data_IF_087810721528
#
_entry.id   IF_087810721528
#
_cell.length_a   1.000
_cell.length_b   1.000
_cell.length_c   1.000
_cell.angle_alpha   90.00
_cell.angle_beta   90.00
_cell.angle_gamma   90.00
#
_symmetry.space_group_name_H-M   'P 1'
#
loop_
_entity.id
_entity.type
_entity.pdbx_description
1 polymer ?
#
# COMPACT_ATOMS: atom_id res chain seq x y z
N UNK A 1 21.41 -32.53 -46.64
CA UNK A 1 21.28 -32.71 -45.59
C UNK A 1 19.77 -33.21 -45.29
N UNK A 2 19.85 -34.65 -44.21
CA UNK A 2 18.55 -35.10 -44.26
C UNK A 2 18.52 -34.64 -42.98
N UNK A 3 16.84 -34.64 -42.64
CA UNK A 3 16.51 -34.15 -41.48
C UNK A 3 17.21 -35.74 -40.27
N UNK A 4 17.31 -36.82 -40.44
CA UNK A 4 17.83 -37.69 -39.72
C UNK A 4 19.14 -37.55 -39.43
N UNK A 5 20.21 -36.84 -39.99
CA UNK A 5 21.54 -36.70 -40.05
C UNK A 5 21.43 -35.27 -38.44
N UNK A 6 20.71 -34.71 -38.68
CA UNK A 6 20.87 -33.22 -37.88
C UNK A 6 19.78 -34.04 -36.20
N UNK A 7 19.19 -34.91 -36.58
CA UNK A 7 18.63 -35.48 -34.96
C UNK A 7 19.64 -36.27 -34.51
N UNK A 8 20.60 -37.21 -35.06
CA UNK A 8 21.16 -37.76 -34.69
C UNK A 8 22.44 -37.23 -34.02
N UNK A 9 23.07 -36.65 -34.87
CA UNK A 9 24.14 -35.28 -34.34
C UNK A 9 23.61 -34.37 -32.67
N UNK A 10 22.44 -33.86 -32.91
CA UNK A 10 21.87 -32.90 -31.97
C UNK A 10 21.57 -33.61 -30.72
N UNK A 11 20.80 -34.87 -30.79
CA UNK A 11 20.49 -35.79 -29.67
C UNK A 11 21.01 -35.75 -28.91
N UNK A 12 22.24 -36.32 -28.71
CA UNK A 12 23.21 -36.40 -27.82
C UNK A 12 23.95 -35.44 -27.03
N UNK A 13 24.26 -34.24 -27.64
CA UNK A 13 24.45 -33.21 -27.27
C UNK A 13 23.20 -32.29 -26.45
N UNK A 14 22.32 -32.52 -27.07
CA UNK A 14 21.14 -31.74 -26.01
C UNK A 14 20.85 -32.51 -24.70
N UNK A 15 20.81 -33.79 -24.99
CA UNK A 15 20.36 -35.14 -23.66
C UNK A 15 21.90 -34.81 -22.62
N UNK A 16 22.93 -34.25 -23.20
CA UNK A 16 24.18 -33.91 -22.39
C UNK A 16 24.11 -32.80 -21.40
N UNK A 17 23.89 -31.76 -22.20
CA UNK A 17 23.42 -30.34 -21.94
C UNK A 17 22.34 -30.52 -20.51
N UNK A 18 21.16 -31.62 -21.08
CA UNK A 18 19.87 -31.47 -19.81
C UNK A 18 20.35 -32.27 -18.30
N UNK A 19 21.61 -33.17 -18.34
CA UNK A 19 22.23 -33.96 -17.49
C UNK A 19 22.92 -33.30 -16.77
N UNK A 20 23.46 -32.46 -17.65
CA UNK A 20 24.84 -31.50 -16.49
C UNK A 20 24.14 -29.92 -15.94
N UNK A 21 23.21 -29.79 -16.72
CA UNK A 21 22.07 -28.44 -16.33
C UNK A 21 21.32 -28.92 -14.86
N UNK A 22 20.84 -30.65 -14.63
CA UNK A 22 20.39 -31.26 -14.24
C UNK A 22 21.58 -31.60 -12.72
N UNK A 23 22.19 -31.77 -13.46
CA UNK A 23 23.59 -32.08 -11.79
C UNK A 23 23.70 -30.51 -11.36
N UNK A 24 24.54 -29.91 -12.00
CA UNK A 24 24.21 -27.96 -11.61
C UNK A 24 23.32 -28.15 -10.40
N UNK A 25 21.66 -28.41 -11.11
CA UNK A 25 20.63 -27.62 -10.06
C UNK A 25 20.97 -28.66 -9.30
N UNK A 26 20.80 -29.59 -8.87
CA UNK A 26 21.30 -30.79 -7.93
C UNK A 26 22.71 -30.34 -6.88
N UNK A 27 22.99 -30.03 -7.56
CA UNK A 27 24.72 -29.46 -6.85
C UNK A 27 24.41 -28.94 -5.85
N UNK A 28 23.96 -27.47 -6.67
CA UNK A 28 23.62 -26.05 -5.97
C UNK A 28 22.81 -25.96 -5.04
N UNK A 29 21.31 -27.14 -5.37
CA UNK A 29 20.16 -27.31 -4.29
C UNK A 29 21.31 -27.97 -3.07
N UNK A 30 21.95 -29.18 -3.35
CA UNK A 30 22.97 -30.05 -2.37
C UNK A 30 23.48 -29.07 -1.57
N UNK A 31 24.39 -28.41 -1.87
CA UNK A 31 24.98 -27.25 -1.55
C UNK A 31 24.63 -26.18 -0.28
N UNK A 32 23.18 -25.88 -0.99
CA UNK A 32 22.48 -24.75 -0.24
C UNK A 32 22.67 -25.62 1.09
N UNK A 33 21.43 -26.54 1.13
CA UNK A 33 20.99 -27.28 1.76
C UNK A 33 21.95 -27.62 2.93
N UNK A 34 23.20 -28.06 2.52
CA UNK A 34 24.58 -28.23 3.39
C UNK A 34 25.06 -27.14 4.20
N UNK A 35 24.84 -25.92 3.36
CA UNK A 35 25.23 -24.71 4.28
C UNK A 35 24.14 -24.38 5.30
N UNK A 36 22.83 -24.04 5.01
CA UNK A 36 21.58 -24.48 5.57
C UNK A 36 21.31 -24.45 6.99
N UNK A 37 21.82 -26.34 7.11
CA UNK A 37 22.02 -26.95 8.33
C UNK A 37 23.67 -27.00 8.61
N UNK A 38 24.59 -26.68 8.51
CA UNK A 38 25.57 -25.78 9.09
C UNK A 38 25.75 -24.53 9.67
N UNK A 39 24.73 -23.59 9.00
CA UNK A 39 24.37 -22.34 9.61
C UNK A 39 23.62 -22.78 11.06
N UNK A 40 22.22 -23.87 11.01
CA UNK A 40 21.32 -24.07 12.08
C UNK A 40 22.25 -24.71 13.13
N UNK A 41 22.93 -25.44 12.77
CA UNK A 41 24.46 -25.92 13.87
C UNK A 41 24.73 -24.92 14.59
N UNK A 42 25.61 -24.24 13.79
CA UNK A 42 26.37 -23.04 14.75
C UNK A 42 25.51 -21.96 15.43
N UNK A 43 24.14 -21.57 15.38
CA UNK A 43 22.84 -20.93 15.57
C UNK A 43 22.43 -21.62 16.73
N UNK A 44 22.31 -23.24 16.77
CA UNK A 44 21.31 -24.14 17.56
C UNK A 44 21.69 -23.50 19.30
N UNK A 45 23.11 -23.49 19.64
CA UNK A 45 23.44 -22.82 21.11
C UNK A 45 22.88 -21.21 21.18
N UNK A 46 22.89 -20.64 20.11
CA UNK A 46 22.39 -19.24 20.56
C UNK A 46 20.92 -19.09 20.37
N UNK A 47 20.09 -19.83 19.91
CA UNK A 47 18.48 -20.23 19.64
C UNK A 47 17.88 -19.55 21.28
N UNK A 48 18.34 -19.98 22.00
CA UNK A 48 17.45 -20.19 23.43
C UNK A 48 18.02 -18.39 24.03
N UNK A 49 19.18 -17.88 23.63
CA UNK A 49 19.62 -16.81 24.23
C UNK A 49 18.79 -15.45 22.90
N UNK A 50 18.70 -15.67 21.80
CA UNK A 50 17.72 -15.07 21.04
C UNK A 50 16.33 -15.21 21.34
N UNK A 51 15.37 -16.49 21.58
CA UNK A 51 14.66 -16.45 22.30
C UNK A 51 13.98 -15.97 23.62
N UNK A 52 14.85 -15.85 24.30
CA UNK A 52 14.75 -14.90 25.87
C UNK A 52 14.51 -12.96 25.71
N UNK A 53 15.45 -13.40 24.42
CA UNK A 53 15.37 -11.88 23.75
C UNK A 53 14.48 -11.72 23.41
N UNK A 54 14.00 -12.36 22.45
CA UNK A 54 12.66 -12.18 21.66
C UNK A 54 11.15 -12.19 22.35
N UNK A 55 11.10 -12.98 23.67
CA UNK A 55 10.33 -12.78 24.45
C UNK A 55 10.31 -11.81 25.51
N UNK A 56 11.04 -11.28 26.16
CA UNK A 56 11.25 -9.75 26.62
C UNK A 56 11.50 -10.67 28.33
N UNK A 57 11.71 -12.21 28.03
CA UNK A 57 11.98 -12.85 29.52
C UNK A 57 14.15 -12.77 29.73
N UNK A 58 14.23 -11.92 29.36
CA UNK A 58 15.95 -11.29 29.80
C UNK A 58 15.99 -10.76 31.04
N UNK A 59 15.89 -11.68 32.04
CA UNK A 59 15.87 -11.18 33.39
C UNK A 59 17.24 -10.30 33.55
N UNK A 60 18.57 -10.47 33.04
CA UNK A 60 19.54 -10.76 33.95
C UNK A 60 20.48 -9.32 33.34
N UNK A 61 19.83 -8.36 33.16
CA UNK A 61 20.67 -7.11 32.81
C UNK A 61 21.01 -6.68 31.25
N UNK A 62 20.49 -7.69 30.80
CA UNK A 62 20.64 -7.35 29.17
C UNK A 62 22.12 -8.36 28.64
N UNK A 63 22.72 -9.19 29.65
CA UNK A 63 23.37 -10.36 29.75
C UNK A 63 23.66 -11.20 28.34
N UNK A 64 22.33 -11.72 28.20
CA UNK A 64 22.22 -12.42 26.72
C UNK A 64 22.16 -11.57 25.33
N UNK A 65 21.87 -10.55 25.78
CA UNK A 65 22.11 -9.62 24.59
C UNK A 65 23.60 -9.06 24.57
N UNK A 66 24.50 -8.59 25.59
CA UNK A 66 25.62 -8.69 25.73
C UNK A 66 26.62 -10.51 24.79
N UNK A 67 26.20 -10.87 25.34
CA UNK A 67 26.72 -12.57 24.89
C UNK A 67 26.53 -12.95 23.45
N UNK A 68 25.16 -12.33 22.44
CA UNK A 68 25.32 -12.41 21.53
C UNK A 68 25.99 -11.09 20.74
N UNK A 69 25.87 -10.26 21.15
CA UNK A 69 26.60 -9.04 20.83
C UNK A 69 28.44 -9.47 20.66
N UNK A 70 28.99 -10.16 21.72
CA UNK A 70 30.03 -10.90 21.26
C UNK A 70 30.40 -12.07 20.31
N UNK A 71 29.21 -12.38 19.60
CA UNK A 71 29.57 -13.61 18.46
C UNK A 71 30.50 -13.47 17.22
N UNK A 72 31.15 -13.62 17.06
CA UNK A 72 31.93 -13.11 15.62
C UNK A 72 31.99 -14.41 14.62
N UNK A 73 32.09 -13.61 13.34
CA UNK A 73 32.95 -14.76 12.41
C UNK A 73 31.61 -15.07 11.33
N UNK A 74 31.54 -16.41 11.46
CA UNK A 74 30.13 -17.31 10.52
C UNK A 74 29.13 -17.16 11.16
N UNK A 75 29.85 -17.31 12.48
CA UNK A 75 28.20 -17.45 13.57
C UNK A 75 27.79 -16.22 13.63
N UNK A 76 28.28 -15.46 13.59
CA UNK A 76 27.44 -14.16 13.51
C UNK A 76 26.41 -13.70 12.22
N UNK A 77 26.99 -13.81 11.17
CA UNK A 77 26.41 -13.99 9.95
C UNK A 77 24.91 -14.49 10.39
N UNK A 78 25.15 -15.95 10.30
CA UNK A 78 23.98 -17.12 10.46
C UNK A 78 22.78 -16.25 11.49
N UNK A 79 23.35 -15.46 12.65
CA UNK A 79 22.72 -15.21 14.25
C UNK A 79 22.17 -13.87 13.44
N UNK A 80 22.64 -13.42 13.00
CA UNK A 80 21.77 -11.78 12.22
C UNK A 80 21.16 -12.28 11.31
N UNK A 81 20.94 -13.73 10.55
CA UNK A 81 19.61 -13.68 9.47
C UNK A 81 19.15 -14.57 10.35
N UNK A 82 18.77 -15.28 11.22
CA UNK A 82 18.14 -15.66 12.38
C UNK A 82 17.62 -14.25 12.85
N UNK A 83 17.87 -13.35 13.36
CA UNK A 83 17.44 -12.11 13.99
C UNK A 83 16.50 -11.53 12.71
N UNK A 84 17.13 -11.43 11.72
CA UNK A 84 16.49 -10.82 10.90
C UNK A 84 14.62 -11.40 10.97
N UNK A 85 15.10 -12.72 10.63
CA UNK A 85 13.86 -13.43 10.48
C UNK A 85 13.16 -13.19 11.29
N UNK A 86 13.00 -12.98 12.95
CA UNK A 86 12.36 -13.04 13.96
C UNK A 86 11.70 -11.71 13.97
N UNK A 87 12.73 -10.86 13.45
CA UNK A 87 12.29 -9.28 13.46
C UNK A 87 10.37 -8.95 12.62
N UNK A 88 10.27 -9.94 11.80
CA UNK A 88 9.23 -9.81 11.22
C UNK A 88 8.23 -10.31 12.15
N UNK A 89 8.20 -11.24 13.38
CA UNK A 89 7.29 -11.78 14.23
C UNK A 89 7.50 -11.03 15.57
N UNK A 90 8.22 -10.71 15.60
CA UNK A 90 8.79 -9.42 17.06
C UNK A 90 7.91 -8.36 17.22
N UNK A 91 7.52 -7.47 18.30
CA UNK A 91 7.01 -6.05 18.21
C UNK A 91 7.47 -5.34 19.96
N UNK A 92 7.73 -3.99 19.93
CA UNK A 92 8.29 -3.16 21.06
C UNK A 92 9.01 -2.97 21.32
N UNK A 93 9.86 -3.18 23.12
CA UNK A 93 11.19 -3.34 23.52
C UNK A 93 12.26 -4.55 22.62
N UNK A 94 11.81 -5.80 22.99
CA UNK A 94 12.12 -6.84 22.33
C UNK A 94 12.81 -6.99 20.90
N UNK A 95 12.16 -6.28 20.17
CA UNK A 95 12.38 -6.13 18.41
C UNK A 95 13.57 -4.74 18.52
N UNK A 96 13.16 -4.09 19.10
CA UNK A 96 14.11 -2.85 19.52
C UNK A 96 15.67 -3.07 19.95
N UNK A 97 16.02 -4.16 20.86
CA UNK A 97 16.82 -4.57 21.49
C UNK A 97 17.76 -5.48 20.22
N UNK A 98 16.69 -6.15 19.71
CA UNK A 98 16.92 -6.89 18.15
C UNK A 98 17.69 -6.62 17.08
N UNK A 99 17.26 -4.98 16.80
CA UNK A 99 17.38 -4.53 16.34
C UNK A 99 19.12 -3.41 16.57
N UNK A 100 18.86 -3.19 17.95
CA UNK A 100 20.50 -2.84 18.14
C UNK A 100 21.30 -3.69 18.63
N UNK A 101 21.32 -4.83 18.64
CA UNK A 101 22.49 -6.44 18.37
C UNK A 101 22.81 -6.16 16.77
N UNK A 102 21.88 -5.71 15.84
CA UNK A 102 21.71 -5.84 14.38
C UNK A 102 22.98 -4.34 14.22
N UNK A 103 22.58 -3.37 14.80
CA UNK A 103 23.57 -2.69 15.08
C UNK A 103 24.71 -2.38 14.93
N UNK A 104 24.83 -3.12 16.38
CA UNK A 104 26.44 -3.56 17.02
C UNK A 104 27.15 -4.42 16.01
N UNK A 105 26.39 -5.36 15.70
CA UNK A 105 27.18 -5.89 14.24
C UNK A 105 27.51 -5.29 13.01
N UNK A 106 26.94 -4.33 13.17
CA UNK A 106 27.32 -3.51 11.57
C UNK A 106 26.71 -3.74 10.13
N UNK A 107 25.64 -4.36 10.53
CA UNK A 107 24.63 -4.96 9.48
C UNK A 107 24.04 -3.63 8.95
N UNK A 108 23.38 -2.84 9.86
CA UNK A 108 22.70 -1.66 9.23
C UNK A 108 23.11 -0.83 8.21
N UNK A 109 24.74 -0.25 8.85
CA UNK A 109 25.35 0.27 8.62
C UNK A 109 25.91 -0.40 7.08
N UNK A 110 26.21 -1.50 6.76
CA UNK A 110 26.58 -2.12 5.68
C UNK A 110 25.13 -2.20 4.84
N UNK A 111 23.84 -2.19 5.27
CA UNK A 111 22.89 -2.16 4.35
C UNK A 111 22.71 -0.36 3.68
N UNK A 112 23.41 0.48 5.01
CA UNK A 112 23.16 1.91 4.31
C UNK A 112 23.86 2.12 3.41
N UNK A 113 24.81 1.54 2.66
CA UNK A 113 26.21 1.48 2.04
C UNK A 113 25.81 0.84 0.93
N UNK A 114 25.14 -0.53 0.67
CA UNK A 114 24.92 -1.08 -0.65
C UNK A 114 23.29 -0.72 -0.43
N UNK A 115 22.80 0.20 -0.78
CA UNK A 115 21.65 1.04 -0.90
C UNK A 115 21.64 2.05 -1.64
N UNK A 116 23.39 2.68 -1.96
CA UNK A 116 23.56 3.64 -2.64
C UNK A 116 24.79 2.63 -3.90
N UNK A 117 24.70 1.25 -4.08
CA UNK A 117 25.70 0.38 -4.54
C UNK A 117 24.97 0.49 -6.14
N UNK A 118 26.25 0.35 -6.91
CA UNK A 118 25.61 0.00 -8.37
C UNK A 118 24.86 -1.00 -8.72
N UNK A 119 24.50 -1.69 -8.07
CA UNK A 119 23.66 -3.34 -8.56
C UNK A 119 22.24 -3.03 -7.94
N UNK A 120 21.54 -2.89 -8.57
CA UNK A 120 19.55 -2.67 -8.15
C UNK A 120 19.37 -3.56 -7.45
N UNK A 121 19.83 -4.76 -7.01
CA UNK A 121 19.34 -5.95 -6.42
C UNK A 121 20.10 -6.06 -5.20
N UNK A 122 21.36 -4.87 -5.11
CA UNK A 122 21.90 -4.74 -3.84
C UNK A 122 20.96 -3.53 -3.01
N UNK A 123 20.97 -2.71 -4.32
CA UNK A 123 20.00 -1.81 -3.35
C UNK A 123 18.25 -2.18 -3.03
N UNK A 124 17.67 -2.74 -3.25
CA UNK A 124 16.81 -3.65 -2.96
C UNK A 124 16.67 -3.60 -2.14
N UNK A 125 17.34 -5.23 -1.92
CA UNK A 125 17.64 -6.30 -0.51
C UNK A 125 18.12 -5.06 0.73
N UNK A 126 19.17 -4.44 0.50
CA UNK A 126 19.06 -3.25 1.31
C UNK A 126 18.14 -2.56 2.30
N UNK A 127 17.54 -1.88 1.04
CA UNK A 127 15.98 -1.26 1.89
C UNK A 127 14.80 -2.22 2.03
N UNK A 128 15.17 -3.30 1.83
CA UNK A 128 14.51 -4.37 2.26
C UNK A 128 14.84 -4.46 3.91
N UNK A 129 16.07 -4.77 4.35
CA UNK A 129 16.49 -5.24 5.45
C UNK A 129 16.47 -3.86 6.55
N UNK A 130 16.52 -2.84 6.12
CA UNK A 130 16.31 -1.60 6.72
C UNK A 130 14.70 -1.47 7.22
N UNK A 131 14.03 -1.44 6.48
CA UNK A 131 12.52 -1.31 5.99
C UNK A 131 12.28 -2.57 7.32
N UNK A 132 12.65 -4.18 7.27
CA UNK A 132 11.88 -5.12 8.49
C UNK A 132 12.82 -4.65 10.07
N UNK A 133 13.87 -4.00 10.04
CA UNK A 133 14.56 -3.37 10.87
C UNK A 133 13.66 -2.37 11.42
N UNK A 134 12.68 -1.46 10.53
CA UNK A 134 12.31 -0.31 11.07
C UNK A 134 13.41 0.70 11.54
N UNK A 135 14.55 0.49 10.84
CA UNK A 135 15.39 1.79 11.88
C UNK A 135 15.48 3.10 11.20
N UNK A 136 14.80 4.09 11.95
CA UNK A 136 14.61 5.59 11.39
C UNK A 136 15.86 6.31 11.18
N UNK A 137 16.98 5.79 11.12
CA UNK A 137 18.50 6.18 10.77
C UNK A 137 18.48 5.56 9.37
N UNK A 138 17.86 4.74 8.70
CA UNK A 138 17.57 4.56 7.48
C UNK A 138 16.93 5.41 6.66
N UNK A 139 16.08 6.02 7.13
CA UNK A 139 15.26 6.80 6.49
C UNK A 139 14.98 7.65 5.13
N UNK A 140 16.78 8.98 5.83
CA UNK A 140 17.14 9.58 4.65
C UNK A 140 17.40 8.81 3.21
N UNK A 141 18.20 7.51 3.27
CA UNK A 141 18.63 6.70 2.67
C UNK A 141 17.26 6.19 1.73
N UNK A 142 15.99 5.80 2.97
CA UNK A 142 15.05 5.43 2.24
C UNK A 142 14.30 6.33 1.19
N UNK A 143 14.16 7.82 1.53
CA UNK A 143 13.85 8.41 0.74
C UNK A 143 15.25 8.98 -0.37
N UNK A 144 16.11 9.10 -0.76
CA UNK A 144 16.91 8.97 -1.49
C UNK A 144 16.98 7.86 -2.53
N UNK A 145 16.25 6.99 -2.21
CA UNK A 145 15.84 5.83 -3.00
C UNK A 145 14.56 5.81 -3.45
N UNK A 146 13.54 6.38 -3.40
CA UNK A 146 12.12 6.96 -3.77
C UNK A 146 12.34 7.53 -5.19
N UNK A 147 13.33 8.12 -5.53
CA UNK A 147 13.97 8.58 -6.81
C UNK A 147 14.88 7.64 -8.27
N UNK A 148 14.96 6.59 -7.13
CA UNK A 148 15.99 5.68 -7.73
C UNK A 148 15.94 5.37 -9.42
N UNK A 149 16.97 5.14 -10.40
CA UNK A 149 17.19 4.90 -11.53
C UNK A 149 16.08 3.59 -11.87
N UNK A 150 15.75 2.66 -11.02
CA UNK A 150 14.98 1.23 -11.08
C UNK A 150 13.97 1.03 -10.90
N UNK A 151 12.41 0.86 -11.42
CA UNK A 151 11.27 0.96 -10.86
C UNK A 151 11.30 0.39 -9.88
N UNK A 152 11.99 -0.97 -9.41
CA UNK A 152 11.90 -1.80 -8.45
C UNK A 152 12.20 -1.45 -6.97
N UNK A 153 13.62 -0.20 -7.01
CA UNK A 153 13.84 0.24 -5.99
C UNK A 153 13.47 1.31 -5.37
N UNK A 154 12.93 2.32 -6.34
CA UNK A 154 11.80 2.97 -6.02
C UNK A 154 10.49 1.55 -5.21
N UNK A 155 9.51 1.14 -5.67
CA UNK A 155 8.51 0.38 -4.97
C UNK A 155 9.43 -0.44 -3.88
N UNK A 156 10.60 -0.44 -3.46
CA UNK A 156 11.32 -1.37 -2.22
C UNK A 156 11.40 0.43 -1.42
N UNK A 157 11.90 1.32 -1.69
CA UNK A 157 11.72 2.44 -0.97
C UNK A 157 10.53 2.91 -0.45
N UNK A 158 9.47 3.37 -1.14
CA UNK A 158 8.25 3.41 -1.01
C UNK A 158 7.77 2.27 0.69
N UNK A 159 7.74 1.09 0.27
CA UNK A 159 7.43 0.07 1.53
C UNK A 159 8.43 0.53 2.58
N UNK A 160 9.52 0.63 2.06
CA UNK A 160 10.77 1.34 3.09
C UNK A 160 10.03 2.47 4.29
N UNK A 161 10.28 3.51 3.57
CA UNK A 161 9.22 4.62 4.44
C UNK A 161 8.22 3.84 5.42
N UNK A 162 7.20 3.53 4.64
CA UNK A 162 5.77 3.23 5.28
C UNK A 162 5.91 2.40 6.46
N UNK A 163 7.25 1.42 6.52
CA UNK A 163 7.60 0.75 7.46
C UNK A 163 7.99 0.95 8.81
N UNK A 164 9.20 2.24 8.20
CA UNK A 164 9.91 2.97 9.09
C UNK A 164 8.81 3.95 9.90
N UNK A 165 7.94 4.40 9.45
CA UNK A 165 6.66 4.94 10.01
C UNK A 165 7.12 6.69 10.10
N UNK A 166 8.34 7.44 9.75
CA UNK A 166 8.92 8.77 9.76
C UNK A 166 8.27 9.45 8.89
N UNK A 167 7.20 10.44 9.55
CA UNK A 167 6.47 11.24 8.83
C UNK A 167 7.20 12.50 8.16
N UNK A 168 8.66 12.67 7.97
CA UNK A 168 9.47 13.36 6.82
C UNK A 168 9.48 12.39 5.64
N UNK A 169 8.89 11.34 5.45
CA UNK A 169 8.95 10.99 4.12
C UNK A 169 7.96 11.07 3.07
N UNK A 170 6.74 11.38 4.08
CA UNK A 170 5.22 11.87 3.47
C UNK A 170 5.27 12.41 1.91
N UNK A 171 5.93 13.69 2.29
CA UNK A 171 6.32 14.66 1.03
C UNK A 171 6.80 14.04 0.00
N UNK A 172 8.01 13.78 0.21
CA UNK A 172 8.72 12.82 -0.63
C UNK A 172 8.40 11.47 -1.63
N UNK A 173 8.00 11.02 -0.53
CA UNK A 173 6.66 9.61 -0.93
C UNK A 173 5.62 10.07 -2.04
N UNK A 174 4.80 11.32 -1.77
CA UNK A 174 3.62 11.80 -3.17
C UNK A 174 4.79 12.10 -3.84
N UNK A 175 5.49 12.89 -3.75
CA UNK A 175 6.49 13.67 -4.91
C UNK A 175 6.96 12.59 -5.91
N UNK A 176 7.47 11.35 -5.37
CA UNK A 176 7.86 10.15 -6.31
C UNK A 176 6.72 9.73 -6.69
N UNK A 177 5.34 9.79 -6.85
CA UNK A 177 4.11 9.27 -7.35
C UNK A 177 4.31 9.85 -9.18
N UNK A 178 4.88 10.78 -9.24
CA UNK A 178 5.18 11.17 -10.05
C UNK A 178 5.52 10.26 -11.37
N UNK A 179 7.24 9.80 -10.97
CA UNK A 179 7.82 8.51 -11.13
C UNK A 179 6.82 6.77 -11.40
N UNK A 180 7.49 6.19 -12.70
CA UNK A 180 6.81 4.97 -12.67
C UNK A 180 7.25 3.66 -11.55
N UNK A 181 7.03 2.51 -11.19
CA UNK A 181 7.41 1.71 -10.46
C UNK A 181 6.89 1.58 -9.09
N UNK A 182 6.38 2.51 -8.60
CA UNK A 182 5.21 3.21 -7.31
C UNK A 182 4.06 2.65 -7.80
N UNK A 183 3.71 1.78 -7.49
CA UNK A 183 1.74 1.46 -7.03
C UNK A 183 0.89 2.43 -6.31
N UNK A 184 -0.36 3.19 -6.73
CA UNK A 184 -1.15 4.03 -5.82
C UNK A 184 -1.39 3.33 -4.54
N UNK A 185 -1.62 1.74 -4.38
CA UNK A 185 -1.87 0.99 -3.51
C UNK A 185 -0.41 1.08 -2.41
N UNK A 186 0.76 0.35 -2.57
CA UNK A 186 1.66 0.90 -1.95
C UNK A 186 2.02 2.00 -1.36
N UNK A 187 1.52 2.99 -1.92
CA UNK A 187 1.77 4.68 -1.47
C UNK A 187 1.41 4.81 -0.37
N UNK A 188 -0.27 4.35 -1.21
CA UNK A 188 -1.78 4.66 0.21
C UNK A 188 -1.27 3.89 1.50
N UNK A 189 -0.69 2.28 1.48
CA UNK A 189 -0.28 2.28 2.65
C UNK A 189 0.51 1.98 3.50
N UNK A 190 1.71 2.78 2.71
CA UNK A 190 3.12 3.53 3.02
C UNK A 190 2.40 4.64 3.89
N UNK A 191 2.07 5.94 3.29
CA UNK A 191 1.42 7.35 3.95
C UNK A 191 0.33 6.64 5.28
N UNK A 192 -0.41 5.52 5.26
CA UNK A 192 -1.16 5.48 6.19
C UNK A 192 -0.14 4.63 7.39
N UNK A 193 0.83 4.28 7.10
CA UNK A 193 2.38 3.74 7.91
C UNK A 193 3.19 5.08 8.67
N UNK A 194 2.84 6.68 7.95
CA UNK A 194 3.55 7.26 8.44
C UNK A 194 2.95 7.99 9.52
N UNK A 195 1.16 7.67 9.41
CA UNK A 195 0.11 7.85 10.75
C UNK A 195 -0.38 9.39 10.51
N UNK A 196 -0.59 10.30 11.12
CA UNK A 196 -1.38 11.87 11.55
C UNK A 196 -0.63 12.60 10.87
N UNK A 197 0.88 12.41 11.08
CA UNK A 197 1.76 13.60 10.75
C UNK A 197 1.89 13.69 9.25
N UNK A 198 1.69 12.83 8.81
CA UNK A 198 1.03 13.16 7.20
C UNK A 198 0.39 13.55 6.54
N UNK A 199 -0.84 14.26 7.20
CA UNK A 199 -2.00 15.14 6.84
C UNK A 199 -1.47 16.48 6.41
N UNK A 200 -0.46 17.02 6.67
CA UNK A 200 0.28 18.26 5.76
C UNK A 200 0.61 18.07 4.24
N UNK A 201 1.44 16.95 4.14
CA UNK A 201 1.55 16.40 3.11
C UNK A 201 0.63 16.41 2.47
N UNK A 202 -0.37 15.67 2.71
CA UNK A 202 -1.74 15.48 1.68
C UNK A 202 -2.25 16.53 1.63
N UNK A 203 -2.76 17.46 1.93
CA UNK A 203 -3.33 18.86 1.62
C UNK A 203 -2.05 19.53 0.59
N UNK A 204 -0.73 19.11 0.84
CA UNK A 204 0.40 19.62 -0.35
C UNK A 204 -0.40 19.00 -1.01
N UNK A 205 -0.06 18.02 -1.49
CA UNK A 205 -0.51 17.04 -2.59
C UNK A 205 -1.62 16.94 -3.14
N UNK A 206 -2.64 17.57 -2.60
CA UNK A 206 -4.19 17.93 -3.66
C UNK A 206 -3.62 19.06 -4.24
N UNK A 207 -3.19 19.66 -3.66
CA UNK A 207 -2.78 21.17 -4.68
C UNK A 207 -2.00 21.37 -5.58
N UNK A 208 -0.74 20.73 -4.94
CA UNK A 208 0.63 20.92 -5.80
C UNK A 208 0.95 19.39 -7.08
N UNK A 209 0.13 18.21 -6.16
CA UNK A 209 0.83 16.83 -6.75
C UNK A 209 0.74 16.47 -7.80
N UNK A 210 1.85 15.98 -8.61
CA UNK A 210 0.72 14.85 -9.81
C UNK A 210 -0.36 14.35 -9.69
N UNK A 211 -1.08 14.27 -10.86
CA UNK A 211 -2.61 13.53 -10.73
C UNK A 211 -2.48 12.11 -10.11
N UNK A 212 -1.49 11.63 -9.71
CA UNK A 212 -1.04 9.82 -8.96
C UNK A 212 -1.26 10.41 -7.54
N UNK A 213 -0.34 10.98 -6.88
CA UNK A 213 -0.39 11.77 -6.07
C UNK A 213 -1.50 12.84 -5.59
N UNK A 214 -2.47 13.84 -6.17
CA UNK A 214 -4.04 14.20 -6.33
C UNK A 214 -4.69 13.08 -5.71
N UNK A 215 -4.59 11.80 -6.62
CA UNK A 215 -5.88 11.02 -6.49
C UNK A 215 -5.14 10.11 -5.30
N UNK A 216 -4.32 9.93 -4.47
CA UNK A 216 -3.79 9.28 -3.10
C UNK A 216 -4.06 10.09 -2.10
N UNK A 217 -3.88 11.18 -2.23
CA UNK A 217 -4.45 12.37 -1.08
C UNK A 217 -5.74 12.27 -1.21
N UNK A 218 -6.44 12.53 -1.74
CA UNK A 218 -7.75 12.54 -1.64
C UNK A 218 -8.20 11.18 -1.22
N UNK A 219 -8.36 9.97 -1.63
CA UNK A 219 -8.51 9.19 -1.00
C UNK A 219 -8.45 8.66 0.61
N UNK A 220 -6.88 8.95 0.70
CA UNK A 220 -6.50 9.18 2.07
C UNK A 220 -7.38 10.06 3.15
N UNK A 221 -7.24 11.44 2.76
CA UNK A 221 -8.06 12.84 3.17
C UNK A 221 -9.42 11.86 3.46
N UNK A 222 -10.29 11.58 2.36
CA UNK A 222 -12.12 11.05 2.95
C UNK A 222 -11.87 9.80 3.46
N UNK A 223 -10.74 8.90 4.05
CA UNK A 223 -10.77 7.32 4.64
C UNK A 223 -10.41 7.88 6.06
N UNK A 224 -9.41 8.86 5.92
CA UNK A 224 -8.66 9.43 7.27
C UNK A 224 -9.85 10.74 7.91
N UNK A 225 -10.86 10.80 7.48
CA UNK A 225 -11.71 11.99 7.86
C UNK A 225 -11.21 13.44 8.14
N UNK A 226 -10.59 13.99 7.32
CA UNK A 226 -9.86 15.03 7.21
C UNK A 226 -10.61 15.63 6.30
N UNK A 227 -11.34 16.96 7.13
CA UNK A 227 -12.36 17.94 6.65
C UNK A 227 -11.40 19.23 6.16
N UNK A 228 -10.30 19.76 6.82
CA UNK A 228 -9.43 20.34 5.70
C UNK A 228 -9.53 20.54 4.96
N UNK A 229 -9.18 19.02 4.58
CA UNK A 229 -8.84 19.37 3.09
C UNK A 229 -10.66 19.44 1.80
N UNK A 230 -11.83 19.54 2.29
CA UNK A 230 -12.96 19.79 2.08
C UNK A 230 -12.41 20.88 0.63
N UNK A 231 -12.23 22.36 0.78
CA UNK A 231 -11.90 23.36 -0.36
C UNK A 231 -11.68 22.89 -1.48
N UNK A 232 -10.07 22.25 -0.82
CA UNK A 232 -8.82 21.95 -2.03
C UNK A 232 -9.41 20.46 -3.00
N UNK A 233 -10.39 19.78 -2.45
CA UNK A 233 -11.41 18.49 -3.01
C UNK A 233 -12.35 19.05 -3.86
N UNK A 234 -13.14 20.21 -3.89
CA UNK A 234 -13.99 21.02 -3.89
C UNK A 234 -13.19 21.77 -5.44
N UNK A 235 -12.18 22.02 -5.24
CA UNK A 235 -11.47 22.95 -6.55
C UNK A 235 -11.23 21.18 -7.58
N UNK A 236 -10.83 20.57 -7.12
CA UNK A 236 -10.37 19.17 -7.85
C UNK A 236 -11.64 18.92 -8.72
N UNK A 237 -12.52 18.96 -8.32
CA UNK A 237 -13.77 18.09 -8.99
C UNK A 237 -14.22 19.39 -9.58
N UNK A 238 -13.82 20.25 -9.79
CA UNK A 238 -14.22 21.90 -10.48
C UNK A 238 -13.53 21.30 -11.96
N UNK A 239 -12.17 21.64 -11.55
CA UNK A 239 -11.36 22.15 -11.85
C UNK A 239 -10.28 20.93 -12.94
N UNK A 240 -10.05 19.82 -12.32
CA UNK A 240 -9.10 18.73 -12.62
C UNK A 240 -9.34 18.25 -14.05
N UNK A 241 -8.21 18.13 -14.80
CA UNK A 241 -8.73 17.95 -16.06
C UNK A 241 -8.61 15.80 -16.14
N UNK A 242 -8.12 15.27 -14.94
CA UNK A 242 -7.69 14.18 -15.01
C UNK A 242 -8.84 13.15 -14.06
N UNK A 243 -9.61 12.84 -15.00
CA UNK A 243 -10.88 12.24 -14.21
C UNK A 243 -10.68 11.18 -13.30
N UNK A 244 -9.68 10.54 -12.96
CA UNK A 244 -9.34 9.48 -11.79
C UNK A 244 -9.04 10.52 -10.31
N UNK A 245 -8.54 11.97 -11.01
CA UNK A 245 -8.39 12.76 -9.68
C UNK A 245 -9.54 13.18 -9.38
N UNK A 246 -10.63 13.58 -10.20
CA UNK A 246 -11.85 14.25 -9.74
C UNK A 246 -12.93 13.40 -9.39
N UNK A 247 -12.59 11.72 -9.92
CA UNK A 247 -13.31 10.86 -9.13
C UNK A 247 -12.99 10.98 -7.82
N UNK A 248 -11.92 10.90 -7.60
CA UNK A 248 -11.30 10.47 -6.30
C UNK A 248 -11.80 11.75 -5.22
N UNK A 249 -11.85 12.57 -5.83
CA UNK A 249 -11.92 13.78 -4.80
C UNK A 249 -13.40 14.58 -4.80
N UNK A 250 -14.30 13.86 -5.84
CA UNK A 250 -15.69 13.66 -5.21
C UNK A 250 -15.90 12.61 -4.21
N UNK A 251 -15.57 11.64 -4.31
CA UNK A 251 -15.89 10.36 -3.42
C UNK A 251 -14.92 10.84 -1.98
N UNK A 252 -14.13 11.53 -2.13
CA UNK A 252 -13.61 11.70 -0.30
C UNK A 252 -14.87 13.35 0.05
N UNK A 253 -15.07 13.96 -0.91
CA UNK A 253 -16.23 14.99 0.00
C UNK A 253 -17.49 14.50 0.11
N UNK A 254 -17.50 13.01 -0.58
CA UNK A 254 -19.04 12.27 0.53
C UNK A 254 -18.75 12.06 1.43
N UNK A 255 -17.30 11.47 2.18
CA UNK A 255 -17.32 11.23 3.39
C UNK A 255 -16.70 12.49 3.83
N UNK A 256 -16.11 13.58 3.89
CA UNK A 256 -15.77 14.64 4.60
C UNK A 256 -16.25 16.18 4.14
N UNK A 257 -17.12 16.02 3.02
CA UNK A 257 -18.06 17.17 3.05
C UNK A 257 -18.89 17.51 4.23
N UNK A 258 -19.06 19.18 3.87
CA UNK A 258 -19.67 20.03 4.41
C UNK A 258 -20.98 19.82 3.59
N UNK A 259 -22.50 20.79 4.14
CA UNK A 259 -23.41 21.09 3.54
C UNK A 259 -23.27 22.40 2.63
N UNK A 260 -22.75 22.67 2.20
CA UNK A 260 -22.12 23.90 1.32
C UNK A 260 -21.45 22.96 -0.16
N UNK A 261 -20.67 22.20 0.51
CA UNK A 261 -19.86 21.19 -0.21
C UNK A 261 -20.90 20.14 -1.57
N UNK A 262 -22.13 20.05 -1.02
CA UNK A 262 -23.03 19.58 -2.10
C UNK A 262 -23.39 19.92 -3.35
N UNK A 263 -23.38 21.26 -3.83
CA UNK A 263 -23.30 21.97 -4.95
C UNK A 263 -22.59 21.22 -5.78
N UNK A 264 -21.19 21.39 -5.35
CA UNK A 264 -19.96 20.73 -6.10
C UNK A 264 -20.27 19.75 -6.41
N UNK A 265 -20.41 18.86 -5.61
CA UNK A 265 -20.94 17.22 -6.07
C UNK A 265 -22.26 17.04 -7.10
N UNK A 266 -23.16 18.02 -6.83
CA UNK A 266 -24.35 18.30 -7.46
C UNK A 266 -23.91 17.99 -9.46
N UNK A 267 -23.37 19.20 -9.03
CA UNK A 267 -22.31 19.81 -10.80
C UNK A 267 -21.52 18.95 -11.24
N UNK A 268 -21.29 17.69 -10.83
CA UNK A 268 -20.29 16.65 -10.86
C UNK A 268 -21.07 15.46 -11.44
N UNK A 269 -22.80 15.32 -10.89
CA UNK A 269 -23.93 14.57 -11.47
C UNK A 269 -24.54 15.32 -12.88
N UNK A 270 -23.97 16.29 -13.33
CA UNK A 270 -24.80 17.05 -15.09
C UNK A 270 -24.35 15.28 -16.19
N UNK A 271 -25.01 15.52 -16.74
CA UNK A 271 -25.22 14.05 -18.23
C UNK A 271 -23.72 14.52 -18.94
N UNK A 272 -23.17 16.04 -19.25
CA UNK A 272 -22.12 16.15 -20.36
C UNK A 272 -20.99 15.47 -19.78
N UNK A 273 -20.81 15.26 -18.21
CA UNK A 273 -19.32 14.27 -17.35
C UNK A 273 -20.02 12.84 -17.88
N UNK A 274 -18.36 12.60 -18.02
CA UNK A 274 -18.62 11.33 -17.68
C UNK A 274 -19.18 10.13 -17.08
N UNK A 275 -19.36 9.08 -17.56
CA UNK A 275 -20.83 8.17 -16.52
C UNK A 275 -19.76 8.11 -15.08
N UNK A 276 -18.48 7.66 -15.25
CA UNK A 276 -17.44 7.36 -13.97
C UNK A 276 -17.72 8.47 -13.19
N UNK A 277 -17.45 9.70 -13.27
CA UNK A 277 -17.73 10.67 -12.60
C UNK A 277 -19.16 11.02 -11.73
N UNK A 278 -19.93 11.04 -12.86
CA UNK A 278 -21.55 11.29 -12.31
C UNK A 278 -21.78 9.64 -11.43
N UNK A 279 -21.27 8.86 -11.38
CA UNK A 279 -21.96 7.55 -10.82
C UNK A 279 -21.12 7.44 -9.47
N UNK A 280 -20.01 8.66 -9.25
CA UNK A 280 -19.11 8.84 -8.00
C UNK A 280 -19.51 10.15 -7.32
N UNK A 281 -20.36 10.69 -8.14
CA UNK A 281 -20.86 11.85 -7.59
C UNK A 281 -21.85 11.76 -6.77
N UNK A 282 -22.76 10.64 -7.56
CA UNK A 282 -24.47 10.35 -7.06
C UNK A 282 -24.43 9.26 -5.68
N UNK A 283 -23.03 8.74 -5.75
CA UNK A 283 -23.10 7.85 -4.47
C UNK A 283 -21.81 8.39 -3.46
N UNK A 284 -21.57 9.82 -3.70
CA UNK A 284 -21.03 10.90 -2.84
C UNK A 284 -22.14 11.60 -2.10
N UNK A 285 -23.20 11.91 -2.64
CA UNK A 285 -24.06 12.65 -2.89
C UNK A 285 -25.09 11.90 -1.43
N UNK A 286 -25.22 10.37 -1.42
CA UNK A 286 -25.58 9.72 -0.53
C UNK A 286 -24.77 9.30 0.61
N UNK A 287 -23.74 8.78 0.58
CA UNK A 287 -22.36 9.37 1.58
C UNK A 287 -22.50 10.31 2.68
N UNK A 288 -22.61 11.50 1.61
CA UNK A 288 -22.61 12.70 2.79
C UNK A 288 -23.68 13.09 3.70
N UNK A 289 -24.84 11.94 3.36
CA UNK A 289 -25.85 11.77 4.60
C UNK A 289 -26.83 12.88 4.45
N UNK A 290 -26.91 14.05 3.82
CA UNK A 290 -27.91 15.17 4.10
C UNK A 290 -29.57 15.44 3.24
N UNK A 291 -30.16 15.70 3.71
CA UNK A 291 -31.16 16.18 2.71
C UNK A 291 -31.02 17.08 1.88
N UNK A 292 -30.52 17.61 1.98
CA UNK A 292 -30.16 18.44 0.56
C UNK A 292 -29.98 17.57 -0.88
N UNK A 293 -29.13 16.37 -0.75
CA UNK A 293 -28.84 15.89 -1.77
C UNK A 293 -29.78 14.97 -2.49
N UNK A 294 -31.04 14.97 -1.62
CA UNK A 294 -32.58 14.32 -2.23
C UNK A 294 -33.03 14.52 -3.99
N UNK A 295 -33.29 16.24 -3.61
CA UNK A 295 -33.86 16.68 -4.97
C UNK A 295 -32.72 15.91 -5.84
N UNK A 296 -31.86 16.34 -6.01
CA UNK A 296 -30.50 15.90 -6.47
C UNK A 296 -30.80 14.40 -7.17
N UNK A 297 -30.44 13.46 -6.20
CA UNK A 297 -31.00 12.24 -6.67
C UNK A 297 -32.25 11.56 -6.86
N UNK A 298 -33.34 12.14 -6.45
CA UNK A 298 -34.52 12.46 -7.28
C UNK A 298 -34.74 12.17 -8.82
N UNK A 299 -34.20 13.07 -9.06
CA UNK A 299 -33.79 13.66 -10.71
C UNK A 299 -32.85 12.64 -11.33
N UNK A 300 -31.90 12.25 -10.60
CA UNK A 300 -30.56 11.15 -11.12
C UNK A 300 -31.87 9.57 -11.33
N UNK A 301 -32.58 9.43 -10.82
CA UNK A 301 -33.07 7.88 -10.98
C UNK A 301 -33.87 7.84 -12.15
N UNK A 302 -33.89 9.47 -12.97
CA UNK A 302 -34.42 8.84 -14.12
C UNK A 302 -33.23 9.17 -15.50
N UNK A 303 -32.18 9.00 -14.84
CA UNK A 303 -30.88 9.17 -15.56
C UNK A 303 -30.69 7.95 -17.21
N UNK A 304 -30.22 7.99 -17.98
CA UNK A 304 -30.33 7.52 -18.96
C UNK A 304 -29.17 6.18 -18.92
N UNK A 305 -28.16 6.36 -18.19
CA UNK A 305 -27.32 5.31 -17.59
C UNK A 305 -27.60 4.79 -16.73
N UNK A 306 -28.25 3.32 -16.56
CA UNK A 306 -28.63 2.64 -15.36
C UNK A 306 -28.12 2.62 -14.43
N UNK A 307 -26.32 2.34 -14.29
CA UNK A 307 -26.11 2.62 -13.27
C UNK A 307 -25.70 4.02 -12.53
N UNK A 308 -25.99 4.62 -13.16
CA UNK A 308 -26.20 6.42 -12.30
C UNK A 308 -27.89 6.05 -11.52
N UNK A 309 -28.83 5.66 -12.09
CA UNK A 309 -30.01 5.89 -11.60
C UNK A 309 -29.92 4.84 -10.59
N UNK A 310 -29.42 3.74 -10.55
CA UNK A 310 -28.96 2.78 -10.13
C UNK A 310 -28.80 2.56 -8.60
N UNK A 311 -27.38 3.90 -8.83
CA UNK A 311 -26.69 4.55 -7.55
C UNK A 311 -27.69 5.25 -6.96
N UNK A 312 -28.17 6.66 -7.65
CA UNK A 312 -29.54 7.44 -7.15
C UNK A 312 -30.36 6.62 -6.37
N UNK A 313 -30.87 5.21 -6.84
CA UNK A 313 -31.82 4.93 -5.82
C UNK A 313 -31.41 4.30 -4.68
N UNK A 314 -29.96 3.59 -4.59
CA UNK A 314 -29.49 3.09 -3.31
C UNK A 314 -29.06 4.19 -2.46
N UNK A 315 -28.68 5.35 -2.90
CA UNK A 315 -28.58 6.49 -2.00
C UNK A 315 -29.88 7.04 -1.27
N UNK A 316 -30.77 7.12 -1.75
CA UNK A 316 -31.54 7.41 -1.58
C UNK A 316 -32.38 6.28 -0.43
N UNK A 317 -32.04 5.12 -0.79
CA UNK A 317 -32.45 4.27 0.37
C UNK A 317 -31.54 4.76 1.63
N UNK A 318 -30.41 5.06 1.56
CA UNK A 318 -29.23 5.05 2.59
C UNK A 318 -29.51 6.21 3.45
N UNK A 319 -30.51 7.49 3.11
CA UNK A 319 -30.70 8.42 3.33
C UNK A 319 -31.67 8.74 4.81
N UNK A 320 -32.00 7.41 4.94
CA UNK A 320 -33.17 7.40 5.92
C UNK A 320 -34.73 7.80 5.39
N UNK A 321 -35.46 7.90 6.37
CA UNK A 321 -36.88 8.26 6.12
C UNK A 321 -37.20 9.57 5.33
N UNK A 322 -36.57 10.30 4.76
CA UNK A 322 -36.83 11.52 4.07
C UNK A 322 -36.36 10.55 2.48
N UNK A 323 -35.39 10.18 2.27
CA UNK A 323 -34.95 9.41 1.39
C UNK A 323 -35.30 8.09 0.28
N UNK A 324 -36.16 7.77 1.39
CA UNK A 324 -36.96 6.36 1.34
C UNK A 324 -38.34 6.96 0.73
N UNK A 325 -38.81 7.88 1.69
CA UNK A 325 -40.40 8.30 1.50
C UNK A 325 -39.89 8.96 -0.55
N UNK A 326 -38.98 9.67 -0.52
CA UNK A 326 -38.77 10.18 -1.66
C UNK A 326 -38.77 8.80 -2.83
N UNK A 327 -37.74 7.78 -2.45
CA UNK A 327 -38.06 6.84 -3.27
C UNK A 327 -38.98 5.86 -3.97
N UNK A 328 -40.03 5.89 -2.49
CA UNK A 328 -41.48 5.30 -2.75
C UNK A 328 -41.99 6.27 -3.36
N UNK A 329 -42.16 7.69 -3.46
CA UNK A 329 -42.82 8.38 -4.17
C UNK A 329 -42.49 8.15 -5.86
N UNK A 330 -41.10 7.43 -6.37
CA UNK A 330 -40.98 7.84 -7.45
C UNK A 330 -40.99 6.13 -8.37
N UNK A 331 -41.60 5.09 -7.45
CA UNK A 331 -41.43 3.99 -7.49
C UNK A 331 -41.81 3.64 -8.96
N UNK A 332 -42.65 4.08 -9.65
CA UNK A 332 -42.46 3.95 -11.51
C UNK A 332 -41.55 3.80 -11.89
N UNK A 333 -40.12 4.17 -11.77
CA UNK A 333 -39.17 4.53 -12.39
C UNK A 333 -38.29 4.03 -12.40
N UNK A 334 -38.05 2.24 -13.11
CA UNK A 334 -37.35 0.99 -13.20
C UNK A 334 -36.04 0.99 -12.10
N UNK A 335 -35.07 1.97 -11.68
CA UNK A 335 -34.31 1.94 -10.93
C UNK A 335 -35.02 2.13 -9.31
N UNK A 336 -35.33 2.58 -9.13
CA UNK A 336 -36.68 3.01 -7.91
C UNK A 336 -37.51 1.77 -7.60
N UNK A 337 -37.98 1.35 -8.81
CA UNK A 337 -38.78 0.23 -8.56
C UNK A 337 -38.00 -1.22 -8.08
N UNK A 338 -36.98 -1.30 -8.77
CA UNK A 338 -36.41 -2.27 -8.54
C UNK A 338 -35.35 -2.28 -6.94
N UNK A 339 -34.92 -1.23 -6.53
CA UNK A 339 -34.58 -0.97 -5.47
C UNK A 339 -35.25 -1.37 -4.24
N UNK A 340 -36.40 -0.96 -4.53
CA UNK A 340 -37.27 -1.39 -3.25
C UNK A 340 -37.84 -2.61 -3.42
N UNK A 341 -37.68 -3.11 -4.40
CA UNK A 341 -38.25 -4.68 -4.20
C UNK A 341 -37.03 -5.64 -3.91
N UNK A 342 -35.81 -5.27 -4.19
CA UNK A 342 -34.63 -5.36 -3.45
C UNK A 342 -34.78 -5.65 -2.06
N UNK A 343 -34.59 -4.16 -1.52
CA UNK A 343 -34.69 -3.79 0.06
C UNK A 343 -36.07 -5.08 0.81
N UNK A 344 -36.99 -4.67 -0.06
CA UNK A 344 -38.26 -5.99 0.61
C UNK A 344 -37.71 -7.38 1.01
N UNK A 345 -37.24 -7.52 -0.41
CA UNK A 345 -36.64 -9.13 -0.21
C UNK A 345 -35.34 -9.32 0.72
N UNK A 346 -34.57 -8.28 1.15
CA UNK A 346 -33.60 -8.33 1.86
C UNK A 346 -33.49 -8.19 3.67
N UNK A 347 -35.56 -7.55 3.48
CA UNK A 347 -35.69 -7.19 4.78
C UNK A 347 -35.32 -5.64 5.44
N UNK A 348 -34.81 -4.98 4.69
CA UNK A 348 -34.49 -3.89 4.80
C UNK A 348 -36.22 -3.13 4.90
N UNK A 349 -36.27 -2.25 5.82
CA UNK A 349 -37.81 -1.64 6.48
C UNK A 349 -37.67 -0.43 5.13
N UNK A 350 -38.96 -0.51 4.19
CA UNK A 350 -39.12 0.97 3.45
C UNK A 350 -39.88 1.21 3.31
#
# INVERSE_FOLDING_TARGET
MTIGGFVAVAGPGLAAASLLMACAIVGLKLHRTLRERAGERRVAPLRAAVLLVATGEDTDDGAMLATLAGVRGRARRDLDDLVVRLLGKVRGEAAEQLVDLLRTHGVLDRAARDATSWSAVRRERALHLIGRCRDWRGTDVAIAALEDRSPRVRAQAARTVGRIGDPRAARPLLHALRLEGIHVGDAAEALVGLGHDAGEALLWALAEGSPRARTVAAHLCGVGGVRAAAPLLVELVEQDDDLTVASAAVTALGKVGRPQDVGAIAAATVHFHPQQLRRAATQALGEIGLAQAVPVLVRLLADPTSQVAEAAARSLLGLGAVGRAALVGHAHLPAAGAELTHARLTGVAV
#
